data_IF_039357137677
#
_entry.id   IF_039357137677
#
_cell.length_a   1.000
_cell.length_b   1.000
_cell.length_c   1.000
_cell.angle_alpha   90.00
_cell.angle_beta   90.00
_cell.angle_gamma   90.00
#
_symmetry.space_group_name_H-M   'P 1'
#
loop_
_entity.id
_entity.type
_entity.pdbx_description
1 polymer ?
#
# COMPACT_ATOMS: atom_id res chain seq x y z
N UNK A 1 -17.76 10.22 -4.77
CA UNK A 1 -17.67 10.30 -3.27
C UNK A 1 -19.15 9.65 -2.29
N UNK A 2 -19.29 8.61 -2.22
CA UNK A 2 -20.50 7.91 -1.87
C UNK A 2 -20.05 6.64 -1.39
N UNK A 3 -18.43 6.26 -1.95
CA UNK A 3 -18.47 4.85 -1.37
C UNK A 3 -18.55 4.48 0.71
N UNK A 4 -19.34 3.78 1.19
CA UNK A 4 -19.44 3.45 2.36
C UNK A 4 -18.10 3.37 2.81
N UNK A 5 -18.03 3.56 4.25
CA UNK A 5 -16.75 3.37 5.64
C UNK A 5 -16.61 1.87 5.81
N UNK A 6 -15.54 1.08 4.71
CA UNK A 6 -15.02 -0.04 5.36
C UNK A 6 -14.19 0.00 6.87
N UNK A 7 -14.26 -1.06 7.42
CA UNK A 7 -13.47 -1.31 8.51
C UNK A 7 -12.36 -1.91 8.25
N UNK A 8 -11.36 -1.41 8.38
CA UNK A 8 -9.61 -2.17 8.00
C UNK A 8 -8.70 -2.37 9.56
N UNK A 9 -8.62 -3.67 9.74
CA UNK A 9 -7.80 -4.22 10.54
C UNK A 9 -6.06 -4.15 10.03
N UNK A 10 -5.55 -4.11 10.89
CA UNK A 10 -3.76 -4.45 10.46
C UNK A 10 -3.36 -5.53 11.37
N UNK A 11 -3.07 -6.80 11.24
CA UNK A 11 -2.40 -7.87 11.88
C UNK A 11 -0.64 -7.57 12.70
N UNK A 12 -0.15 -7.50 13.59
CA UNK A 12 0.69 -7.30 14.37
C UNK A 12 1.98 -8.82 14.61
N UNK A 13 1.39 -9.81 13.56
CA UNK A 13 2.24 -10.59 13.99
C UNK A 13 3.23 -10.79 12.58
N UNK A 14 4.50 -11.61 12.78
CA UNK A 14 5.04 -11.93 11.51
C UNK A 14 4.76 -12.40 10.66
N UNK A 15 4.28 -11.58 9.36
CA UNK A 15 3.42 -12.36 8.50
C UNK A 15 4.17 -13.35 7.47
N UNK A 16 5.54 -14.09 7.80
CA UNK A 16 6.35 -15.36 7.59
C UNK A 16 5.74 -16.63 8.33
N UNK A 17 5.08 -16.06 9.89
CA UNK A 17 4.56 -16.84 10.95
C UNK A 17 3.43 -16.94 9.87
N UNK A 18 2.88 -18.12 8.97
CA UNK A 18 1.60 -18.01 8.39
C UNK A 18 0.24 -18.06 9.23
N UNK A 19 0.89 -19.21 10.60
CA UNK A 19 0.09 -19.65 11.08
C UNK A 19 -0.65 -18.83 12.17
N UNK A 20 0.29 -17.70 12.72
CA UNK A 20 -0.38 -16.48 13.92
C UNK A 20 -0.68 -15.98 13.25
N UNK A 21 0.07 -15.56 11.88
CA UNK A 21 -1.11 -14.26 11.01
C UNK A 21 -2.65 -14.76 10.53
N UNK A 22 -2.35 -16.28 10.36
CA UNK A 22 -4.23 -16.46 9.99
C UNK A 22 -4.89 -16.27 11.10
N UNK A 23 -4.37 -17.04 12.41
CA UNK A 23 -5.20 -16.42 13.59
C UNK A 23 -5.98 -15.77 13.96
N UNK A 24 -4.66 -14.60 13.92
CA UNK A 24 -4.92 -13.54 14.46
C UNK A 24 -5.99 -12.78 13.21
N UNK A 25 -5.51 -12.55 11.95
CA UNK A 25 -6.33 -12.19 10.86
C UNK A 25 -7.58 -12.89 10.87
N UNK A 26 -8.00 -13.96 11.15
CA UNK A 26 -9.26 -14.59 11.78
C UNK A 26 -10.06 -13.96 12.97
N UNK A 27 -9.60 -13.62 13.96
CA UNK A 27 -9.71 -13.02 15.12
C UNK A 27 -10.64 -11.62 14.52
N UNK A 28 -9.38 -10.63 14.18
CA UNK A 28 -9.76 -9.55 13.69
C UNK A 28 -11.50 -9.64 12.98
N UNK A 29 -10.94 -10.29 11.62
CA UNK A 29 -12.78 -10.69 10.76
C UNK A 29 -14.12 -11.30 11.80
N UNK A 30 -13.52 -11.67 12.52
CA UNK A 30 -15.15 -12.13 13.90
C UNK A 30 -14.93 -10.92 14.45
N UNK A 31 -14.23 -9.83 15.31
CA UNK A 31 -14.42 -8.60 15.70
C UNK A 31 -14.95 -7.44 15.40
N UNK A 32 -15.06 -7.43 13.14
CA UNK A 32 -15.72 -6.83 12.09
C UNK A 32 -15.53 -6.17 11.33
N UNK A 33 -13.76 -6.81 11.29
CA UNK A 33 -12.73 -6.23 10.47
C UNK A 33 -13.32 -6.65 8.83
N UNK A 34 -13.74 -5.84 7.75
CA UNK A 34 -14.29 -6.06 6.91
C UNK A 34 -13.01 -6.11 5.92
N UNK A 35 -11.73 -5.99 6.01
CA UNK A 35 -10.44 -6.05 5.41
C UNK A 35 -9.34 -6.11 6.20
N UNK A 36 -8.74 -7.14 6.19
CA UNK A 36 -7.42 -7.00 7.19
C UNK A 36 -6.09 -6.97 6.18
N UNK A 37 -5.23 -6.21 6.69
CA UNK A 37 -3.90 -5.66 6.35
C UNK A 37 -2.59 -6.67 6.86
N UNK A 38 -1.74 -6.93 6.46
CA UNK A 38 -0.58 -7.66 6.31
C UNK A 38 0.46 -6.79 6.26
N UNK A 39 1.67 -7.01 6.52
CA UNK A 39 3.08 -6.84 5.96
C UNK A 39 3.64 -7.53 5.22
N UNK A 40 3.73 -7.23 3.93
CA UNK A 40 5.08 -8.06 3.17
C UNK A 40 5.83 -7.27 2.44
N UNK A 41 6.70 -7.53 3.51
CA UNK A 41 7.87 -7.16 3.42
C UNK A 41 9.56 -7.22 3.30
N UNK A 42 9.23 -8.95 3.21
CA UNK A 42 10.21 -9.98 2.69
C UNK A 42 9.82 -11.17 1.68
N UNK A 43 10.93 -11.90 1.56
CA UNK A 43 10.64 -13.07 0.99
C UNK A 43 9.91 -14.19 1.16
N UNK A 44 10.45 -14.46 2.46
CA UNK A 44 9.44 -15.20 3.59
C UNK A 44 8.20 -14.80 4.04
N UNK A 45 7.91 -13.24 4.09
CA UNK A 45 6.39 -13.01 3.85
C UNK A 45 5.53 -13.21 2.84
N UNK A 46 6.52 -12.49 1.29
CA UNK A 46 5.51 -13.42 0.64
C UNK A 46 5.47 -14.82 -0.03
N UNK A 47 6.46 -15.56 0.38
CA UNK A 47 5.73 -17.06 0.53
C UNK A 47 5.12 -17.54 1.49
N UNK A 48 4.67 -17.00 2.26
CA UNK A 48 3.92 -17.36 3.61
C UNK A 48 2.46 -16.79 2.91
N UNK A 49 2.35 -15.64 2.30
CA UNK A 49 0.47 -15.17 2.15
C UNK A 49 0.20 -16.31 1.34
N UNK A 50 -0.16 -17.07 0.16
CA UNK A 50 -0.35 -18.05 -0.41
C UNK A 50 -1.30 -19.33 1.11
N UNK A 51 -0.27 -19.24 1.76
CA UNK A 51 -0.61 -20.11 2.74
C UNK A 51 -1.25 -19.79 4.29
N UNK A 52 -1.66 -18.36 4.11
CA UNK A 52 -2.69 -17.81 4.88
C UNK A 52 -3.79 -17.96 4.30
N UNK A 53 -3.79 -17.39 3.18
CA UNK A 53 -5.48 -17.55 2.42
C UNK A 53 -5.70 -19.05 2.63
N UNK A 54 -4.84 -19.86 2.49
CA UNK A 54 -5.20 -21.14 2.68
C UNK A 54 -6.04 -21.98 3.54
N UNK A 55 -5.11 -21.20 5.05
CA UNK A 55 -5.77 -21.30 6.41
C UNK A 55 -6.82 -20.79 6.71
N UNK A 56 -6.85 -19.61 6.02
CA UNK A 56 -8.23 -18.91 6.08
C UNK A 56 -9.73 -19.66 5.64
N UNK A 57 -9.00 -20.08 4.55
CA UNK A 57 -9.80 -21.18 3.43
C UNK A 57 -10.70 -22.40 4.41
N UNK A 58 -9.43 -22.80 5.12
CA UNK A 58 -10.01 -24.06 5.84
C UNK A 58 -11.20 -23.72 7.14
N UNK A 59 -10.65 -22.48 7.60
CA UNK A 59 -11.86 -21.62 8.80
C UNK A 59 -13.09 -20.95 8.20
N UNK A 60 -13.64 -21.09 7.23
CA UNK A 60 -14.43 -20.71 6.38
C UNK A 60 -14.62 -18.59 6.80
N UNK A 61 -13.08 -18.46 6.66
CA UNK A 61 -13.01 -17.02 6.56
C UNK A 61 -12.71 -16.01 5.51
N UNK A 62 -13.53 -15.09 4.72
CA UNK A 62 -13.34 -15.38 3.69
C UNK A 62 -13.07 -13.65 3.64
N UNK A 63 -12.53 -12.79 4.88
CA UNK A 63 -12.10 -11.64 4.90
C UNK A 63 -10.93 -11.60 3.77
N UNK A 64 -11.16 -10.46 3.11
CA UNK A 64 -9.88 -9.65 2.16
C UNK A 64 -8.82 -9.42 2.56
N UNK A 65 -7.61 -9.77 2.23
CA UNK A 65 -6.48 -9.67 2.32
C UNK A 65 -5.99 -8.47 1.93
N UNK A 66 -4.96 -7.37 2.30
CA UNK A 66 -3.70 -6.23 1.72
C UNK A 66 -2.91 -6.54 1.84
N UNK A 67 -1.85 -6.67 0.99
CA UNK A 67 -0.43 -6.70 1.05
C UNK A 67 0.17 -5.33 1.38
N UNK A 68 0.55 -5.36 2.38
CA UNK A 68 1.25 -3.87 2.56
C UNK A 68 2.84 -4.14 2.25
N UNK A 69 3.43 -3.24 1.34
CA UNK A 69 4.06 -3.09 0.23
C UNK A 69 5.46 -1.81 1.26
N UNK A 70 6.86 -2.33 1.00
CA UNK A 70 7.95 -1.06 1.07
C UNK A 70 8.78 -1.58 0.18
N UNK A 71 10.12 -0.82 -0.50
CA UNK A 71 10.78 -0.75 -0.97
C UNK A 71 11.14 -1.70 -1.58
N UNK A 72 11.10 -3.10 -1.33
CA UNK A 72 11.06 -4.14 -2.33
C UNK A 72 9.95 -5.27 -2.98
N UNK A 73 8.62 -4.15 -2.51
CA UNK A 73 7.13 -4.69 -3.14
C UNK A 73 7.54 -4.66 -4.40
N UNK A 74 8.19 -4.36 -5.48
CA UNK A 74 8.18 -4.65 -7.12
C UNK A 74 8.40 -6.08 -7.42
N UNK A 75 9.85 -6.57 -6.69
CA UNK A 75 10.50 -7.93 -6.38
C UNK A 75 9.89 -8.91 -6.06
N UNK A 76 8.79 -8.46 -4.67
CA UNK A 76 8.32 -9.68 -4.34
C UNK A 76 7.16 -9.98 -5.16
N UNK A 77 6.06 -9.45 -5.62
CA UNK A 77 5.08 -8.98 -6.57
C UNK A 77 5.31 -10.21 -7.68
N UNK A 78 6.82 -9.57 -8.14
CA UNK A 78 7.49 -10.39 -9.41
C UNK A 78 8.11 -11.92 -9.05
N UNK A 79 8.25 -11.97 -7.92
CA UNK A 79 9.00 -13.33 -7.68
C UNK A 79 8.11 -13.84 -7.13
N UNK A 80 7.31 -13.98 -6.54
CA UNK A 80 6.01 -14.70 -5.85
C UNK A 80 4.90 -14.24 -6.41
N UNK A 81 4.43 -14.57 -7.92
CA UNK A 81 2.94 -14.48 -8.10
C UNK A 81 1.73 -15.34 -7.07
N UNK A 82 1.88 -16.01 -6.94
CA UNK A 82 0.91 -16.91 -5.41
C UNK A 82 0.83 -15.88 -4.42
N UNK A 83 1.38 -14.85 -4.18
CA UNK A 83 1.58 -13.85 -3.16
C UNK A 83 0.38 -12.81 -3.87
N UNK A 84 0.46 -12.60 -5.11
CA UNK A 84 0.29 -11.82 -5.53
C UNK A 84 -1.04 -12.10 -6.19
N UNK A 85 -1.50 -13.09 -6.58
CA UNK A 85 -3.03 -13.86 -6.48
C UNK A 85 -4.41 -13.42 -5.12
N UNK A 86 -3.14 -14.51 -4.13
CA UNK A 86 -3.68 -14.44 -3.23
C UNK A 86 -4.25 -13.00 -2.17
N UNK A 87 -3.43 -11.66 -2.59
CA UNK A 87 -4.29 -10.86 -1.70
C UNK A 87 -5.13 -10.05 -3.01
N UNK A 88 -5.91 -9.50 -2.27
CA UNK A 88 -7.32 -9.07 -2.49
C UNK A 88 -7.30 -7.33 -3.38
N UNK A 89 -6.11 -7.17 -2.71
CA UNK A 89 -5.54 -5.21 -2.50
C UNK A 89 -4.08 -4.76 -2.54
N UNK A 90 -3.50 -3.93 -3.13
CA UNK A 90 -2.20 -3.83 -2.71
C UNK A 90 -2.67 -2.53 -2.20
N UNK A 91 -1.23 -2.05 -0.66
CA UNK A 91 -1.15 -0.88 -0.40
C UNK A 91 0.06 -0.24 -0.91
N UNK A 92 0.08 0.40 -1.16
CA UNK A 92 1.80 1.43 -1.75
C UNK A 92 1.50 2.84 -1.09
N UNK A 93 2.75 2.99 -0.23
CA UNK A 93 3.40 4.08 -0.10
C UNK A 93 4.18 4.60 -0.99
N UNK A 94 3.98 5.47 -1.74
CA UNK A 94 4.87 6.16 -2.61
C UNK A 94 6.48 6.86 -1.79
N UNK A 95 6.41 7.25 -0.57
CA UNK A 95 7.63 7.39 -0.05
C UNK A 95 8.47 6.03 0.40
N UNK A 96 8.14 5.24 0.25
CA UNK A 96 8.78 4.15 1.03
C UNK A 96 9.01 2.73 -0.59
N UNK A 97 8.56 3.55 -1.78
CA UNK A 97 8.78 2.68 -2.86
C UNK A 97 10.60 2.44 -3.65
N UNK A 98 11.15 3.35 -3.66
CA UNK A 98 12.49 3.70 -3.74
C UNK A 98 13.63 4.67 -3.28
N UNK A 99 14.29 5.03 -3.76
CA UNK A 99 15.20 6.92 -4.04
C UNK A 99 15.40 6.99 -5.56
N UNK A 100 15.25 8.34 -5.56
CA UNK A 100 15.64 9.28 -6.53
C UNK A 100 14.84 8.30 -7.96
N UNK A 101 15.46 8.16 -8.79
CA UNK A 101 14.60 8.04 -10.14
C UNK A 101 14.11 6.43 -10.18
N UNK A 102 14.55 5.72 -9.54
CA UNK A 102 14.21 4.60 -9.11
C UNK A 102 12.53 4.04 -9.19
N UNK A 103 12.66 5.11 -7.89
CA UNK A 103 11.24 5.42 -7.05
C UNK A 103 10.17 4.93 -7.87
N UNK A 104 9.97 6.43 -9.48
CA UNK A 104 8.82 5.84 -9.84
C UNK A 104 8.96 4.67 -10.83
N UNK A 105 10.17 3.97 -11.72
CA UNK A 105 10.00 2.79 -12.19
C UNK A 105 9.40 1.78 -11.00
N UNK A 106 9.97 1.66 -9.92
CA UNK A 106 9.58 0.85 -8.92
C UNK A 106 7.97 0.87 -9.12
N UNK A 107 7.35 1.97 -8.33
CA UNK A 107 6.23 2.25 -8.33
C UNK A 107 5.33 2.04 -9.39
N UNK A 108 5.90 2.40 -11.06
CA UNK A 108 5.22 1.96 -12.29
C UNK A 108 5.11 0.45 -11.84
N UNK A 109 5.95 -0.50 -11.75
CA UNK A 109 6.11 -1.91 -12.12
C UNK A 109 5.13 -2.28 -10.90
N UNK A 110 4.97 -1.76 -9.68
CA UNK A 110 4.04 -2.34 -8.73
C UNK A 110 2.50 -2.50 -9.26
N UNK A 111 2.38 -0.94 -9.75
CA UNK A 111 0.80 -0.77 -10.71
C UNK A 111 1.08 -1.71 -11.69
N UNK A 112 1.70 -1.77 -12.72
CA UNK A 112 1.55 -3.10 -13.73
C UNK A 112 1.43 -4.17 -13.11
N UNK A 113 1.90 -4.84 -12.22
CA UNK A 113 1.09 -6.02 -11.34
C UNK A 113 0.37 -5.87 -11.31
N UNK A 114 -0.30 -4.93 -10.75
CA UNK A 114 -1.89 -4.77 -9.88
C UNK A 114 -2.72 -4.87 -11.22
N UNK A 115 -2.55 -4.04 -12.31
CA UNK A 115 -3.44 -4.49 -13.36
C UNK A 115 -3.33 -5.44 -13.95
N UNK A 116 -1.78 -6.27 -13.88
CA UNK A 116 -1.89 -7.27 -14.58
C UNK A 116 -2.64 -8.73 -13.67
N UNK A 117 -2.41 -8.72 -12.41
CA UNK A 117 -3.59 -9.68 -11.54
C UNK A 117 -5.21 -8.93 -10.88
N UNK A 118 -5.62 -7.57 -11.67
CA UNK A 118 -6.60 -7.17 -11.44
C UNK A 118 -6.97 -6.88 -10.08
N UNK A 119 -6.22 -6.07 -9.56
CA UNK A 119 -5.81 -6.01 -8.17
C UNK A 119 -6.24 -3.92 -7.85
N UNK A 120 -7.10 -3.23 -6.94
CA UNK A 120 -7.01 -2.59 -6.55
C UNK A 120 -5.97 -1.68 -6.21
N UNK A 121 -5.26 -0.85 -6.34
CA UNK A 121 -4.17 -0.48 -5.10
C UNK A 121 -4.86 0.95 -4.24
N UNK A 122 -4.41 0.65 -3.39
CA UNK A 122 -4.53 1.69 -2.47
C UNK A 122 -3.55 3.24 -2.20
N UNK A 123 -3.19 4.01 -2.50
CA UNK A 123 -1.94 4.75 -2.47
C UNK A 123 -2.12 5.64 -0.51
N UNK A 124 -1.38 4.92 -0.04
CA UNK A 124 -1.13 5.24 1.57
C UNK A 124 0.41 6.06 1.82
N UNK A 125 0.09 7.39 1.98
CA UNK A 125 1.11 8.69 2.15
C UNK A 125 0.81 8.51 3.47
N UNK A 126 2.38 8.28 3.95
CA UNK A 126 2.41 9.15 5.75
C UNK A 126 3.46 9.79 5.43
N UNK A 127 3.23 11.09 6.47
CA UNK A 127 4.29 12.02 6.95
C UNK A 127 5.63 11.84 7.19
N UNK A 128 5.96 10.73 8.07
CA UNK A 128 7.14 9.83 8.32
C UNK A 128 8.05 9.39 7.07
N UNK A 129 7.80 9.13 6.27
CA UNK A 129 8.50 8.32 4.54
C UNK A 129 7.86 9.33 3.61
N UNK A 130 7.51 10.89 4.03
CA UNK A 130 7.18 11.80 3.02
C UNK A 130 8.44 11.94 2.32
N UNK A 131 8.19 11.95 0.61
CA UNK A 131 9.67 12.46 -0.38
C UNK A 131 9.99 13.56 0.58
N UNK A 132 11.44 13.89 0.38
CA UNK A 132 11.95 15.26 0.64
C UNK A 132 12.46 15.95 -0.34
N UNK A 133 12.51 15.50 -1.74
CA UNK A 133 12.41 16.21 -2.98
C UNK A 133 11.24 16.92 -3.33
N UNK A 134 9.92 15.95 -2.82
CA UNK A 134 8.77 16.68 -3.24
C UNK A 134 8.63 17.53 -2.08
N UNK A 135 9.07 17.77 -0.71
CA UNK A 135 8.80 18.31 0.29
C UNK A 135 9.76 19.72 0.30
N UNK A 136 10.67 19.77 0.03
CA UNK A 136 11.61 20.95 -0.90
C UNK A 136 10.89 22.32 -1.75
N UNK A 137 10.47 20.95 -2.47
CA UNK A 137 9.72 21.80 -4.27
C UNK A 137 8.61 22.62 -3.11
N UNK A 138 7.64 22.16 -2.37
CA UNK A 138 6.59 22.76 -2.02
C UNK A 138 6.99 23.57 -1.14
N UNK A 139 7.85 23.67 -0.02
CA UNK A 139 8.43 24.71 0.77
C UNK A 139 9.18 25.52 -0.23
N UNK A 140 9.55 25.63 -1.13
CA UNK A 140 10.17 26.29 -1.96
C UNK A 140 8.99 27.29 -3.02
N UNK A 141 8.20 26.35 -3.20
CA UNK A 141 7.10 27.50 -3.82
C UNK A 141 6.09 28.10 -2.63
N UNK A 142 6.16 27.92 -1.34
CA UNK A 142 5.70 28.79 -0.48
C UNK A 142 6.21 30.11 -0.04
N UNK A 143 7.69 29.20 -0.31
CA UNK A 143 8.60 31.09 0.14
C UNK A 143 8.29 31.97 -1.04
N UNK A 144 8.05 31.75 -2.19
CA UNK A 144 7.71 32.60 -3.13
C UNK A 144 5.81 33.08 -3.07
N UNK A 145 4.99 32.86 -2.38
CA UNK A 145 3.35 33.19 -2.02
C UNK A 145 3.63 34.66 -1.40
N UNK A 146 2.72 35.74 -1.94
CA UNK A 146 2.40 36.49 -0.96
C UNK A 146 2.32 36.69 0.23
N UNK A 147 1.22 35.25 0.36
CA UNK A 147 0.96 34.98 1.83
C UNK A 147 1.32 33.21 1.97
N UNK A 148 2.39 33.16 2.24
CA UNK A 148 2.86 32.10 2.88
C UNK A 148 2.27 31.29 3.98
N UNK A 149 2.46 30.28 3.28
CA UNK A 149 1.50 28.91 4.41
C UNK A 149 1.95 28.85 5.50
N UNK A 150 1.43 28.44 6.98
CA UNK A 150 2.52 27.61 7.78
C UNK A 150 2.71 26.15 7.83
N UNK A 151 3.64 26.24 8.96
CA UNK A 151 4.53 24.69 8.79
C UNK A 151 3.47 22.99 8.82
N UNK A 152 2.20 23.68 9.48
CA UNK A 152 1.01 22.58 9.58
C UNK A 152 0.19 22.27 8.16
N UNK A 153 0.48 22.97 7.11
CA UNK A 153 -0.53 23.39 5.72
C UNK A 153 0.67 23.12 5.12
N UNK A 154 1.99 23.59 4.87
CA UNK A 154 3.06 22.83 4.23
C UNK A 154 2.71 21.34 4.35
N UNK A 155 2.81 21.12 5.34
CA UNK A 155 2.92 19.59 5.73
C UNK A 155 1.51 18.81 4.75
N UNK A 156 0.69 19.13 5.33
CA UNK A 156 -0.82 19.10 4.59
C UNK A 156 -0.56 19.11 3.04
N UNK A 157 -0.17 19.75 2.31
CA UNK A 157 0.18 20.67 1.30
C UNK A 157 0.65 19.45 0.18
N UNK A 158 2.21 18.95 1.29
CA UNK A 158 2.55 18.12 0.45
C UNK A 158 2.14 16.58 0.46
N UNK A 159 1.74 16.29 1.69
CA UNK A 159 0.74 15.06 1.73
C UNK A 159 -0.20 14.94 0.32
N UNK A 160 -0.81 15.64 0.39
CA UNK A 160 -1.91 15.97 -0.98
C UNK A 160 -1.25 15.72 -2.09
N UNK A 161 -0.41 16.14 -2.32
CA UNK A 161 0.52 16.51 -3.54
C UNK A 161 1.02 15.58 -3.81
N UNK A 162 1.51 14.53 -3.15
CA UNK A 162 2.04 13.22 -3.12
C UNK A 162 1.35 12.51 -3.32
N UNK A 163 0.58 11.99 -2.62
CA UNK A 163 -1.48 11.41 -2.99
C UNK A 163 -1.49 11.48 -4.46
N UNK A 164 -1.93 12.51 -4.80
CA UNK A 164 -2.38 13.03 -6.28
C UNK A 164 -1.67 12.50 -7.57
N UNK A 165 0.02 13.13 -6.93
CA UNK A 165 0.84 12.84 -8.04
C UNK A 165 1.21 11.21 -8.37
N UNK A 166 1.11 10.52 -7.34
CA UNK A 166 0.90 9.11 -7.21
C UNK A 166 -0.36 8.71 -7.87
N UNK A 167 -1.53 9.31 -7.69
CA UNK A 167 -2.58 8.97 -7.89
C UNK A 167 -2.75 9.09 -9.90
N UNK A 168 -2.11 9.89 -10.36
CA UNK A 168 -1.36 10.48 -11.60
C UNK A 168 -1.36 9.36 -12.25
N UNK A 169 -0.28 9.28 -11.79
CA UNK A 169 1.56 7.95 -12.28
C UNK A 169 0.63 6.74 -12.30
N UNK A 170 -0.01 6.33 -11.75
CA UNK A 170 -1.13 5.06 -11.66
C UNK A 170 -1.73 4.97 -12.95
N UNK A 171 -2.52 5.81 -12.70
CA UNK A 171 -3.22 5.98 -13.91
C UNK A 171 -2.86 6.14 -15.02
N UNK A 172 -1.81 6.70 -15.19
CA UNK A 172 -0.62 7.20 -16.76
C UNK A 172 -0.11 5.29 -17.05
N UNK A 173 0.14 4.88 -15.80
CA UNK A 173 0.38 3.30 -16.27
C UNK A 173 -0.54 1.93 -16.95
N UNK A 174 -2.04 2.54 -16.87
CA UNK A 174 -3.31 1.66 -17.14
C UNK A 174 -4.13 1.63 -15.75
N UNK A 175 -3.69 2.20 -14.06
CA UNK A 175 -4.75 1.68 -13.66
C UNK A 175 -5.88 2.40 -13.65
N UNK A 176 -7.21 1.91 -13.86
CA UNK A 176 -8.39 2.71 -13.96
C UNK A 176 -8.71 3.11 -12.52
N UNK A 177 -8.71 4.67 -12.23
CA UNK A 177 -9.73 5.54 -11.35
C UNK A 177 -11.08 5.18 -11.17
N UNK A 178 -11.98 4.27 -10.21
CA UNK A 178 -13.54 4.64 -9.93
C UNK A 178 -13.38 5.84 -9.34
#
# INVERSE_FOLDING_TARGET
ANAPVVVQSMTNTDTADYLATALQTAELARAGSELVRITVNTLEAAAAVPKIREHLDRMNCNVPLIGDFHYNGHRLLTEHPACAEALAKYRINPGNVGFGKKKDEQFAQMVELACKYDKPVRIGVNWGSLDQDLLARVMDENSSRPQPLDATEIMRHAMVTSALESAAKAAEVGLAGE
#
